data_IF_600603153432
#
_entry.id   IF_600603153432
#
_cell.length_a   1.000
_cell.length_b   1.000
_cell.length_c   1.000
_cell.angle_alpha   90.00
_cell.angle_beta   90.00
_cell.angle_gamma   90.00
#
_symmetry.space_group_name_H-M   'P 1'
#
loop_
_entity.id
_entity.type
_entity.pdbx_description
1 polymer ?
#
# COMPACT_ATOMS: atom_id res chain seq x y z
N UNK A 1 13.65 -28.37 -12.77
CA UNK A 1 13.37 -27.24 -13.29
C UNK A 1 14.16 -26.20 -13.58
N UNK A 2 14.58 -26.07 -14.99
CA UNK A 2 14.96 -25.02 -15.64
C UNK A 2 14.96 -23.77 -15.32
N UNK A 3 15.80 -23.08 -14.40
CA UNK A 3 15.56 -21.29 -13.75
C UNK A 3 16.04 -20.86 -15.39
N UNK A 4 14.15 -20.34 -15.71
CA UNK A 4 14.14 -19.41 -17.04
C UNK A 4 15.03 -18.51 -16.76
N UNK A 5 16.48 -18.25 -17.52
CA UNK A 5 17.27 -16.78 -17.07
C UNK A 5 16.46 -15.69 -17.63
N UNK A 6 16.26 -14.70 -17.41
CA UNK A 6 16.29 -13.50 -17.26
C UNK A 6 17.16 -12.41 -18.10
N UNK A 7 17.02 -12.48 -19.44
CA UNK A 7 17.79 -11.68 -20.11
C UNK A 7 17.25 -9.79 -20.45
N UNK A 8 18.35 -9.25 -20.82
CA UNK A 8 17.91 -7.91 -21.30
C UNK A 8 16.56 -8.06 -22.51
N UNK A 9 16.81 -8.81 -23.11
CA UNK A 9 15.92 -8.58 -24.42
C UNK A 9 14.44 -8.93 -23.39
N UNK A 10 14.10 -9.76 -22.58
CA UNK A 10 12.66 -10.43 -22.15
C UNK A 10 12.21 -8.95 -21.25
N UNK A 11 12.99 -7.98 -21.28
CA UNK A 11 12.71 -6.46 -20.13
C UNK A 11 12.31 -5.23 -21.15
N UNK A 12 10.84 -4.97 -20.83
CA UNK A 12 11.12 -3.62 -21.74
C UNK A 12 10.15 -2.28 -20.72
N UNK A 13 10.99 -1.39 -20.85
CA UNK A 13 10.33 0.03 -20.12
C UNK A 13 8.75 -0.21 -19.91
N UNK A 14 8.41 0.18 -19.20
CA UNK A 14 6.40 -0.27 -18.69
C UNK A 14 6.02 -1.56 -18.39
N UNK A 15 7.17 -2.63 -18.14
CA UNK A 15 6.89 -4.49 -18.02
C UNK A 15 6.68 -3.82 -16.59
N UNK A 16 5.96 -4.95 -15.68
CA UNK A 16 6.15 -5.08 -14.46
C UNK A 16 6.92 -6.26 -14.09
N UNK A 17 7.92 -6.02 -13.30
CA UNK A 17 8.66 -6.77 -12.36
C UNK A 17 8.86 -7.10 -11.40
N UNK A 18 9.50 -8.03 -10.67
CA UNK A 18 9.48 -8.03 -9.18
C UNK A 18 11.66 -7.81 -9.23
N UNK A 19 12.07 -7.06 -8.04
CA UNK A 19 13.64 -6.66 -8.64
C UNK A 19 14.28 -6.93 -7.10
N UNK A 20 15.37 -7.22 -6.98
CA UNK A 20 16.11 -7.05 -5.92
C UNK A 20 16.89 -5.50 -5.34
N UNK A 21 16.57 -4.92 -4.81
CA UNK A 21 17.11 -3.68 -4.63
C UNK A 21 18.89 -3.69 -4.02
N UNK A 22 18.92 -3.05 -5.47
CA UNK A 22 20.28 -2.46 -4.98
C UNK A 22 20.93 -2.20 -3.21
N UNK A 23 20.07 -1.76 -2.87
CA UNK A 23 20.76 -1.25 -1.57
C UNK A 23 19.88 -1.75 -0.81
N UNK A 24 19.54 -2.88 -0.67
CA UNK A 24 18.79 -3.43 0.42
C UNK A 24 19.47 -4.41 1.08
N UNK A 25 19.45 -4.10 2.36
CA UNK A 25 19.83 -4.96 3.54
C UNK A 25 19.65 -6.30 4.02
N UNK A 26 18.50 -6.59 3.66
CA UNK A 26 17.46 -7.70 3.42
C UNK A 26 16.85 -8.68 2.21
N UNK A 27 17.10 -8.54 1.24
CA UNK A 27 16.87 -9.13 0.09
C UNK A 27 15.50 -9.28 -0.33
N UNK A 28 14.93 -7.77 0.48
CA UNK A 28 13.42 -8.15 0.29
C UNK A 28 13.34 -7.24 -0.94
N UNK A 29 12.60 -8.12 -1.77
CA UNK A 29 11.33 -7.97 -3.25
C UNK A 29 11.08 -6.85 -3.06
N UNK A 30 11.10 -6.11 -4.38
CA UNK A 30 10.18 -4.91 -4.56
C UNK A 30 9.41 -5.20 -6.40
N UNK A 31 8.37 -4.95 -5.99
CA UNK A 31 7.72 -5.05 -7.51
C UNK A 31 7.06 -3.49 -7.83
N UNK A 32 7.33 -3.45 -9.22
CA UNK A 32 6.91 -2.40 -9.74
C UNK A 32 7.07 -2.39 -11.29
N UNK A 33 6.33 -1.21 -11.86
CA UNK A 33 7.06 -0.88 -13.34
C UNK A 33 7.99 -0.32 -13.28
N UNK A 34 8.87 -1.29 -14.53
CA UNK A 34 10.31 -0.60 -15.14
C UNK A 34 10.32 0.98 -15.48
N UNK A 35 10.72 2.30 -15.17
CA UNK A 35 10.75 3.60 -15.97
C UNK A 35 11.83 3.75 -16.60
N UNK A 36 13.26 2.75 -16.00
CA UNK A 36 14.35 2.33 -17.48
C UNK A 36 15.37 1.39 -16.89
N UNK A 37 15.65 0.79 -17.98
CA UNK A 37 16.75 -0.49 -17.97
C UNK A 37 18.01 0.65 -18.06
N UNK A 38 18.93 -0.10 -17.05
CA UNK A 38 20.42 0.66 -16.67
C UNK A 38 21.55 -0.59 -17.44
N UNK A 39 21.17 -1.62 -17.73
CA UNK A 39 21.85 -2.89 -18.49
C UNK A 39 21.89 -2.30 -20.06
N UNK A 40 23.20 -2.36 -20.40
CA UNK A 40 22.86 -2.37 -22.12
C UNK A 40 23.28 -3.81 -22.61
N UNK A 41 23.85 -4.35 -22.45
CA UNK A 41 24.47 -6.28 -22.91
C UNK A 41 23.11 -6.62 -23.19
N UNK A 42 22.65 -6.99 -24.33
CA UNK A 42 21.20 -7.70 -24.60
C UNK A 42 21.15 -9.08 -24.17
N UNK A 43 22.76 -9.61 -23.94
CA UNK A 43 22.83 -11.29 -23.49
C UNK A 43 23.82 -10.93 -21.76
N UNK A 44 23.48 -9.92 -21.09
CA UNK A 44 23.35 -9.73 -19.62
C UNK A 44 22.71 -10.39 -18.85
N UNK A 45 23.27 -11.85 -17.89
CA UNK A 45 22.44 -12.63 -17.17
C UNK A 45 21.80 -12.13 -15.90
N UNK A 46 22.21 -10.93 -15.61
CA UNK A 46 21.84 -9.37 -14.57
C UNK A 46 21.12 -8.37 -15.55
N UNK A 47 19.79 -8.26 -15.13
CA UNK A 47 19.21 -7.08 -15.78
C UNK A 47 19.26 -6.08 -14.46
N UNK A 48 19.57 -5.13 -14.27
CA UNK A 48 19.72 -3.46 -13.76
C UNK A 48 18.56 -2.90 -14.54
N UNK A 49 17.27 -2.66 -13.76
CA UNK A 49 16.61 -1.16 -13.76
C UNK A 49 16.65 -0.33 -12.55
N UNK A 50 15.49 0.41 -13.11
CA UNK A 50 15.10 1.47 -12.16
C UNK A 50 13.44 1.52 -12.45
N UNK A 51 12.45 1.43 -11.53
CA UNK A 51 11.20 1.56 -10.89
C UNK A 51 10.91 2.66 -11.41
N UNK A 52 9.56 2.72 -11.13
CA UNK A 52 8.46 4.12 -11.36
C UNK A 52 9.29 4.70 -10.35
N UNK A 53 9.38 4.11 -9.22
CA UNK A 53 8.95 4.84 -7.67
C UNK A 53 10.73 5.02 -7.63
N UNK A 54 11.07 4.78 -8.18
CA UNK A 54 12.82 5.51 -8.59
C UNK A 54 13.86 4.58 -7.43
N UNK A 55 13.59 3.36 -7.36
CA UNK A 55 14.49 1.87 -6.83
C UNK A 55 14.85 1.27 -7.94
N UNK A 56 16.08 1.20 -7.58
CA UNK A 56 17.01 0.63 -8.52
C UNK A 56 17.38 -0.75 -8.16
N UNK A 57 17.30 -1.88 -9.20
CA UNK A 57 17.92 -2.99 -8.86
C UNK A 57 17.96 -4.33 -9.52
N UNK A 58 18.32 -5.18 -9.65
CA UNK A 58 18.31 -6.60 -10.36
C UNK A 58 17.25 -7.49 -10.59
N UNK A 59 16.34 -7.08 -11.77
CA UNK A 59 15.38 -7.95 -12.35
C UNK A 59 15.51 -9.74 -11.47
N UNK A 60 14.75 -9.73 -10.88
CA UNK A 60 14.74 -11.36 -10.50
C UNK A 60 12.99 -12.28 -11.08
N UNK A 61 11.84 -11.60 -11.49
CA UNK A 61 10.88 -11.92 -12.29
C UNK A 61 9.84 -11.29 -12.98
N UNK A 62 9.60 -11.36 -14.10
CA UNK A 62 8.23 -11.18 -14.67
C UNK A 62 7.09 -11.34 -14.00
N UNK A 63 6.54 -10.36 -13.89
CA UNK A 63 5.44 -10.76 -13.11
C UNK A 63 3.90 -10.33 -13.85
N UNK A 64 2.88 -11.05 -13.88
CA UNK A 64 1.87 -10.62 -14.91
C UNK A 64 1.12 -9.31 -14.23
N UNK A 65 0.69 -8.49 -14.84
CA UNK A 65 -0.28 -7.26 -14.60
C UNK A 65 -1.40 -8.21 -13.19
N UNK A 66 -1.99 -9.16 -14.24
CA UNK A 66 -3.11 -9.66 -13.21
C UNK A 66 -2.63 -10.23 -12.01
N UNK A 67 -1.63 -11.07 -11.87
CA UNK A 67 -1.05 -11.61 -10.44
C UNK A 67 -0.41 -10.69 -10.00
N UNK A 68 -0.29 -9.52 -10.23
CA UNK A 68 0.19 -8.28 -9.35
C UNK A 68 -0.98 -7.60 -8.58
N UNK A 69 -1.99 -7.76 -9.45
CA UNK A 69 -3.48 -6.79 -9.16
C UNK A 69 -4.50 -8.08 -7.73
N UNK A 70 -4.01 -9.23 -8.00
CA UNK A 70 -4.29 -10.54 -7.23
C UNK A 70 -4.07 -10.47 -6.57
N UNK A 71 -2.55 -10.08 -6.09
CA UNK A 71 -1.86 -9.97 -5.16
C UNK A 71 -2.15 -8.83 -4.09
N UNK A 72 -2.21 -7.76 -4.70
CA UNK A 72 -2.37 -6.43 -4.11
C UNK A 72 -4.22 -6.58 -3.30
N UNK A 73 -5.00 -6.98 -4.31
CA UNK A 73 -6.52 -7.69 -3.63
C UNK A 73 -6.71 -8.57 -2.73
N UNK A 74 -5.25 -9.43 -2.75
CA UNK A 74 -5.49 -10.57 -1.75
C UNK A 74 -5.34 -9.90 -0.60
N UNK A 75 -4.38 -8.56 -0.24
CA UNK A 75 -4.18 -8.41 1.37
C UNK A 75 -5.51 -7.54 1.68
N UNK A 76 -6.03 -7.15 0.75
CA UNK A 76 -7.00 -5.79 0.99
C UNK A 76 -8.60 -6.90 0.80
N UNK A 77 -8.73 -8.20 0.70
CA UNK A 77 -9.84 -8.95 0.79
C UNK A 77 -9.52 -9.40 2.33
N UNK A 78 -8.30 -9.59 2.58
CA UNK A 78 -8.14 -10.58 4.08
C UNK A 78 -8.18 -8.99 4.90
N UNK A 79 -7.79 -7.81 4.91
CA UNK A 79 -8.00 -6.56 5.58
C UNK A 79 -10.07 -6.36 5.44
N UNK A 80 -10.45 -6.16 4.39
CA UNK A 80 -12.14 -6.34 4.08
C UNK A 80 -12.98 -7.18 5.37
N UNK A 81 -12.49 -8.23 5.24
CA UNK A 81 -13.19 -9.72 5.55
C UNK A 81 -12.91 -9.62 6.94
N UNK A 82 -12.47 -8.93 7.98
CA UNK A 82 -12.05 -9.18 8.95
C UNK A 82 -13.30 -8.80 9.76
N UNK A 83 -13.34 -9.37 10.88
CA UNK A 83 -14.33 -8.76 11.58
C UNK A 83 -14.74 -7.46 12.49
N UNK A 84 -13.28 -7.00 12.55
CA UNK A 84 -13.01 -6.29 13.69
C UNK A 84 -11.71 -5.17 12.64
N UNK A 85 -12.29 -3.68 12.16
CA UNK A 85 -11.89 -2.85 12.09
C UNK A 85 -11.72 -1.72 12.66
N UNK A 86 -10.50 -0.82 13.45
CA UNK A 86 -10.47 -0.18 14.21
C UNK A 86 -10.45 1.60 13.64
N UNK A 87 -10.68 2.10 14.29
CA UNK A 87 -9.95 3.97 14.10
C UNK A 87 -10.05 4.73 15.11
N UNK A 88 -9.16 5.88 15.28
CA UNK A 88 -8.87 6.60 16.50
C UNK A 88 -10.44 7.47 16.16
N UNK A 89 -10.89 7.47 17.36
CA UNK A 89 -11.63 8.77 17.57
C UNK A 89 -11.63 9.74 18.53
N UNK A 90 -11.98 10.97 18.17
CA UNK A 90 -12.18 12.31 18.99
C UNK A 90 -13.32 12.49 19.68
N UNK A 91 -13.27 12.01 20.78
CA UNK A 91 -14.61 12.39 21.68
C UNK A 91 -15.39 13.82 21.62
N UNK A 92 -14.08 14.63 21.77
CA UNK A 92 -13.97 16.10 21.53
C UNK A 92 -14.60 16.77 20.09
N UNK A 93 -14.21 16.24 19.16
CA UNK A 93 -14.32 16.32 18.01
C UNK A 93 -15.84 15.86 17.35
N UNK A 94 -15.93 14.60 18.26
CA UNK A 94 -16.77 13.50 17.46
C UNK A 94 -16.55 13.39 16.05
N UNK A 95 -15.36 12.77 15.71
CA UNK A 95 -15.27 12.64 14.94
C UNK A 95 -14.11 11.68 14.92
N UNK A 96 -13.57 10.80 13.50
CA UNK A 96 -12.57 10.07 13.41
C UNK A 96 -11.06 10.98 13.21
N UNK A 97 -10.16 10.88 13.74
CA UNK A 97 -8.89 11.57 13.98
C UNK A 97 -8.38 11.22 12.23
N UNK A 98 -8.45 12.48 11.85
CA UNK A 98 -7.03 13.03 10.48
C UNK A 98 -6.21 13.75 11.17
N UNK A 99 -4.79 13.24 10.50
CA UNK A 99 -4.00 14.14 10.93
C UNK A 99 -3.32 14.38 9.26
N UNK A 100 -2.55 16.01 9.55
CA UNK A 100 -1.92 16.60 8.18
C UNK A 100 -0.83 15.61 8.28
N UNK A 101 -0.10 14.71 7.78
CA UNK A 101 1.52 13.84 7.20
C UNK A 101 1.69 14.84 6.38
N UNK A 102 2.98 14.68 6.47
CA UNK A 102 3.95 15.83 5.44
C UNK A 102 4.39 14.85 4.15
N UNK A 103 4.28 15.06 3.06
CA UNK A 103 4.50 14.31 1.97
C UNK A 103 6.46 14.84 1.33
N UNK A 104 7.40 14.64 1.93
CA UNK A 104 8.39 15.34 1.50
C UNK A 104 8.79 15.22 0.05
N UNK A 105 8.47 14.49 -0.72
CA UNK A 105 8.38 14.12 -2.20
C UNK A 105 7.78 15.35 -2.88
N UNK A 106 6.34 15.73 -2.36
CA UNK A 106 5.27 16.58 -3.06
C UNK A 106 5.66 17.76 -2.89
N UNK A 107 6.37 18.08 -1.53
CA UNK A 107 6.47 19.31 -0.84
C UNK A 107 4.89 19.98 0.08
N UNK A 108 3.92 18.46 -0.10
CA UNK A 108 2.61 19.23 1.08
C UNK A 108 2.45 17.84 1.99
N UNK A 109 1.43 18.34 2.76
CA UNK A 109 0.84 17.89 3.77
C UNK A 109 -0.69 17.22 2.95
N UNK A 110 -0.70 15.78 3.78
CA UNK A 110 -1.67 14.95 3.23
C UNK A 110 -2.62 14.77 4.48
N UNK A 111 -4.22 14.93 4.11
CA UNK A 111 -5.37 14.31 4.79
C UNK A 111 -4.98 13.19 4.84
N UNK A 112 -4.54 12.63 6.56
CA UNK A 112 -3.94 10.80 6.55
C UNK A 112 -5.21 10.57 8.16
N UNK A 113 -6.07 9.52 7.54
CA UNK A 113 -6.85 8.78 8.27
C UNK A 113 -6.09 7.58 9.05
N UNK A 114 -6.41 6.75 9.52
CA UNK A 114 -6.00 5.31 10.55
C UNK A 114 -7.09 4.02 10.19
N UNK A 115 -6.52 2.94 9.70
CA UNK A 115 -7.21 1.77 10.08
C UNK A 115 -6.29 1.06 10.29
N UNK A 116 -7.11 0.07 11.40
CA UNK A 116 -6.18 -0.90 12.11
C UNK A 116 -7.42 -2.56 11.93
N UNK A 117 -6.97 -3.40 11.59
CA UNK A 117 -7.01 -4.99 11.66
C UNK A 117 -6.63 -5.48 12.84
N UNK A 118 -5.42 -5.17 13.08
CA UNK A 118 -4.35 -5.39 14.17
C UNK A 118 -4.60 -4.83 15.68
N UNK A 119 -5.31 -5.00 16.52
CA UNK A 119 -5.84 -4.45 18.01
C UNK A 119 -4.33 -3.77 18.76
N UNK A 120 -3.19 -4.60 18.45
CA UNK A 120 -1.85 -4.27 18.76
C UNK A 120 -1.47 -2.87 18.27
N UNK A 121 -1.17 -3.21 17.09
CA UNK A 121 -0.77 -1.37 16.56
C UNK A 121 -1.70 -0.47 16.83
N UNK A 122 -3.04 -0.52 16.48
CA UNK A 122 -3.96 0.02 16.99
C UNK A 122 -3.84 1.14 18.63
N UNK A 123 -3.75 0.16 19.41
CA UNK A 123 -3.32 0.33 21.15
C UNK A 123 -2.26 1.11 21.10
N UNK A 124 -0.81 0.99 20.27
CA UNK A 124 0.28 1.62 20.11
C UNK A 124 0.26 2.89 19.82
N UNK A 125 -0.60 2.88 18.28
CA UNK A 125 -0.65 4.33 18.00
C UNK A 125 -1.64 5.16 19.16
N UNK A 126 -2.71 4.73 19.23
CA UNK A 126 -3.29 5.44 20.76
C UNK A 126 -2.62 5.88 21.81
N UNK A 127 -1.60 5.30 22.36
CA UNK A 127 -0.90 5.15 23.18
C UNK A 127 0.24 6.67 22.82
N UNK A 128 0.34 6.47 21.57
CA UNK A 128 1.46 7.33 21.43
C UNK A 128 0.88 8.55 20.65
N UNK A 129 -0.31 9.19 21.08
CA UNK A 129 -0.99 10.07 20.92
C UNK A 129 -1.02 10.99 22.63
N UNK A 130 -0.73 10.50 23.81
CA UNK A 130 -0.81 10.78 25.11
C UNK A 130 -1.86 11.59 25.38
N UNK A 131 -3.26 11.40 24.83
CA UNK A 131 -4.43 12.44 25.29
C UNK A 131 -5.75 11.16 25.46
N UNK A 132 -6.57 11.65 26.66
CA UNK A 132 -8.02 11.06 26.93
C UNK A 132 -8.41 11.24 26.14
N UNK A 133 -8.54 12.16 25.27
CA UNK A 133 -9.52 12.84 24.10
C UNK A 133 -9.92 11.71 22.93
N UNK A 134 -9.17 10.80 22.77
CA UNK A 134 -9.01 9.78 21.97
C UNK A 134 -9.36 8.07 22.55
N UNK A 135 -9.73 8.08 21.48
CA UNK A 135 -10.06 6.09 21.68
C UNK A 135 -10.49 5.36 20.62
N UNK A 136 -9.89 4.43 20.47
CA UNK A 136 -10.47 3.14 19.69
C UNK A 136 -11.84 3.21 19.90
N UNK A 137 -12.06 3.50 17.91
CA UNK A 137 -13.93 2.77 17.85
C UNK A 137 -13.47 1.40 17.32
N UNK A 138 -14.46 0.78 16.91
CA UNK A 138 -14.59 -0.59 16.00
C UNK A 138 -15.87 0.24 14.71
N UNK A 139 -15.34 1.02 13.74
CA UNK A 139 -16.17 1.13 12.46
C UNK A 139 -17.39 -0.28 11.93
N UNK A 140 -18.49 0.76 11.88
CA UNK A 140 -19.68 0.47 11.41
C UNK A 140 -19.64 -0.70 10.05
N UNK A 141 -19.64 -1.44 10.18
CA UNK A 141 -19.40 -2.52 8.88
C UNK A 141 -20.60 -2.82 8.37
N UNK A 142 -21.80 -2.37 8.66
CA UNK A 142 -22.99 -2.27 7.87
C UNK A 142 -23.39 -1.10 7.08
N UNK A 143 -21.66 -0.49 6.53
CA UNK A 143 -21.98 0.81 6.04
C UNK A 143 -20.47 0.76 5.31
N UNK A 144 -19.80 0.89 4.12
CA UNK A 144 -18.56 1.24 3.54
C UNK A 144 -17.74 1.64 4.36
N UNK A 145 -16.72 1.08 4.09
CA UNK A 145 -15.71 1.95 4.98
C UNK A 145 -15.37 3.29 4.77
N UNK A 146 -15.45 3.92 3.51
CA UNK A 146 -15.26 5.27 2.65
C UNK A 146 -16.43 6.30 3.57
N UNK A 147 -17.67 5.35 3.48
CA UNK A 147 -18.61 5.94 4.12
C UNK A 147 -18.67 6.55 5.62
N UNK A 148 -18.25 6.05 6.33
CA UNK A 148 -17.37 6.02 7.92
C UNK A 148 -17.32 7.57 7.66
N UNK A 149 -16.34 8.06 6.63
CA UNK A 149 -15.17 9.04 6.80
C UNK A 149 -15.79 10.06 5.85
N UNK A 150 -16.96 9.41 5.15
CA UNK A 150 -17.09 10.75 4.22
C UNK A 150 -17.11 12.18 3.97
N UNK A 151 -17.25 12.58 5.27
CA UNK A 151 -17.39 13.89 5.91
C UNK A 151 -16.10 14.91 5.60
N UNK A 152 -15.29 13.77 5.92
CA UNK A 152 -13.59 14.48 6.60
C UNK A 152 -12.69 14.88 5.56
N UNK A 153 -12.98 14.64 4.06
CA UNK A 153 -12.37 15.16 2.99
C UNK A 153 -10.81 14.67 3.15
N UNK A 154 -10.63 12.91 3.61
CA UNK A 154 -9.76 12.13 3.70
C UNK A 154 -8.56 11.95 2.04
N UNK A 155 -7.83 12.35 1.88
CA UNK A 155 -7.05 11.80 0.61
C UNK A 155 -5.99 10.25 0.93
N UNK A 156 -5.44 9.84 2.16
CA UNK A 156 -4.98 8.58 2.39
C UNK A 156 -5.63 8.17 3.76
N UNK A 157 -5.53 6.79 3.94
CA UNK A 157 -5.57 5.56 5.24
C UNK A 157 -4.01 5.29 4.91
N UNK A 158 -3.44 5.34 6.48
CA UNK A 158 -2.54 4.18 6.83
C UNK A 158 -3.30 3.34 7.68
N UNK A 159 -2.80 1.49 7.23
CA UNK A 159 -3.23 0.85 7.50
C UNK A 159 -2.54 -0.43 8.42
N UNK A 160 -2.80 0.01 9.54
CA UNK A 160 -2.03 -0.80 11.11
C UNK A 160 -0.44 0.24 10.72
N UNK A 161 -0.56 1.23 10.35
CA UNK A 161 0.96 2.36 10.14
C UNK A 161 1.79 1.91 9.08
N UNK A 162 1.60 0.34 8.47
CA UNK A 162 2.65 0.41 7.52
C UNK A 162 2.11 0.06 5.91
N UNK A 163 1.16 0.63 5.92
CA UNK A 163 0.42 1.10 4.03
C UNK A 163 -0.25 1.50 4.09
N UNK A 164 0.10 3.01 3.23
CA UNK A 164 -0.70 3.76 3.21
C UNK A 164 -1.21 3.37 1.63
N UNK A 165 -2.69 3.92 1.37
CA UNK A 165 -3.75 3.96 0.77
C UNK A 165 -4.50 4.89 0.22
N UNK A 166 -5.04 5.15 -0.90
CA UNK A 166 -5.57 6.14 -1.02
C UNK A 166 -7.24 6.08 -1.10
N UNK A 167 -7.77 6.95 -0.59
CA UNK A 167 -9.07 7.24 -0.55
C UNK A 167 -9.94 6.72 -1.82
N UNK A 168 -9.48 7.45 -2.88
CA UNK A 168 -10.39 6.84 -4.23
C UNK A 168 -10.24 4.85 -4.30
N UNK A 169 -9.30 4.85 -3.93
CA UNK A 169 -8.17 3.84 -4.53
C UNK A 169 -9.27 2.18 -3.54
N UNK A 170 -9.46 3.07 -2.17
CA UNK A 170 -10.00 2.41 -1.31
C UNK A 170 -11.87 2.03 -1.86
N UNK A 171 -12.59 3.23 -2.28
CA UNK A 171 -13.49 3.26 -3.05
C UNK A 171 -13.20 2.29 -4.19
N UNK A 172 -12.73 2.56 -4.64
CA UNK A 172 -12.77 1.29 -6.05
C UNK A 172 -12.49 0.06 -5.83
N UNK A 173 -11.87 -0.31 -4.90
CA UNK A 173 -11.79 -1.67 -4.60
C UNK A 173 -13.19 -2.25 -3.88
N UNK A 174 -14.01 -1.31 -2.50
CA UNK A 174 -15.17 -1.51 -2.40
C UNK A 174 -16.45 -1.94 -3.77
N UNK A 175 -15.96 -1.41 -4.05
CA UNK A 175 -16.93 -1.47 -5.58
C UNK A 175 -16.88 -2.84 -6.76
N UNK A 176 -15.43 -2.69 -6.24
CA UNK A 176 -15.45 -4.38 -6.85
C UNK A 176 -16.02 -5.43 -6.24
N UNK A 177 -15.49 -5.32 -4.96
CA UNK A 177 -16.00 -6.54 -4.14
C UNK A 177 -17.75 -6.55 -3.84
N UNK A 178 -18.30 -5.63 -4.34
CA UNK A 178 -19.52 -5.33 -4.11
C UNK A 178 -20.09 -5.94 -5.42
N UNK A 179 -19.34 -5.95 -6.94
CA UNK A 179 -19.87 -6.79 -7.59
C UNK A 179 -19.37 -7.76 -7.98
N UNK A 180 -18.51 -8.70 -7.29
CA UNK A 180 -18.59 -10.10 -6.95
C UNK A 180 -19.69 -11.08 -6.66
N UNK A 181 -20.03 -10.04 -5.52
CA UNK A 181 -21.14 -10.68 -4.76
C UNK A 181 -22.37 -10.24 -4.96
#
# INVERSE_FOLDING_TARGET
>A
MEEVMITRNDVAVGMLVRIIPSDSKNDALVTGYIAKILTKKATAKEVKVELTSGIQGVVDELVSQDAFEREKFRFYNLFFFDKHIYSIWDKKRKRYLVLMIPNEKKQRQERTAFLFNDEAAAKKMLASLDDDTFMLRELNRKKPIPANFKTLTIEFFRINEERKLSYKKLTEMEQFYKNMH
#
